data_IF_088101583306
#
_entry.id   IF_088101583306
#
_cell.length_a   1.000
_cell.length_b   1.000
_cell.length_c   1.000
_cell.angle_alpha   90.00
_cell.angle_beta   90.00
_cell.angle_gamma   90.00
#
_symmetry.space_group_name_H-M   'P 1'
#
loop_
_entity.id
_entity.type
_entity.pdbx_description
1 polymer ?
#
# COMPACT_ATOMS: atom_id res chain seq x y z
N UNK A 1 53.98 -7.06 -21.16
CA UNK A 1 53.88 -6.10 -19.71
C UNK A 1 52.11 -5.79 -19.24
N UNK A 2 52.12 -5.71 -18.53
CA UNK A 2 50.48 -5.68 -17.76
C UNK A 2 49.02 -6.46 -18.24
N UNK A 3 48.81 -7.78 -17.40
CA UNK A 3 48.07 -8.39 -17.28
C UNK A 3 46.70 -7.38 -16.79
N UNK A 4 45.73 -7.39 -16.85
CA UNK A 4 44.60 -7.18 -16.65
C UNK A 4 43.47 -7.76 -16.11
N UNK A 5 43.78 -8.61 -14.76
CA UNK A 5 42.55 -8.88 -14.42
C UNK A 5 41.35 -8.49 -14.51
N UNK A 6 40.42 -9.05 -14.74
CA UNK A 6 38.80 -8.51 -14.52
C UNK A 6 38.38 -9.27 -13.76
N UNK A 7 38.73 -8.63 -12.52
CA UNK A 7 37.82 -8.87 -10.95
C UNK A 7 36.24 -9.17 -11.36
N UNK A 8 36.02 -10.43 -11.02
CA UNK A 8 34.65 -10.98 -11.37
C UNK A 8 33.66 -10.05 -10.88
N UNK A 9 32.61 -9.30 -11.26
CA UNK A 9 31.46 -9.18 -10.43
C UNK A 9 30.50 -10.44 -9.87
N UNK A 10 30.61 -10.08 -8.46
CA UNK A 10 30.12 -10.96 -7.59
C UNK A 10 28.43 -11.09 -7.95
N UNK A 11 28.61 -12.50 -8.51
CA UNK A 11 27.34 -13.01 -8.75
C UNK A 11 26.36 -12.44 -7.40
N UNK A 12 25.36 -11.83 -7.58
CA UNK A 12 24.11 -11.80 -6.75
C UNK A 12 24.34 -13.40 -5.96
N UNK A 13 24.76 -13.62 -4.70
CA UNK A 13 24.63 -14.69 -3.85
C UNK A 13 22.73 -15.01 -4.08
N UNK A 14 22.22 -15.92 -4.23
CA UNK A 14 21.03 -16.69 -4.17
C UNK A 14 20.54 -16.63 -2.32
N UNK A 15 19.76 -15.57 -2.29
CA UNK A 15 19.01 -15.52 -1.38
C UNK A 15 18.64 -16.75 -0.49
N UNK A 16 19.30 -16.67 0.35
CA UNK A 16 19.31 -17.98 1.32
C UNK A 16 17.95 -18.66 1.79
N UNK A 17 18.49 -19.74 1.46
CA UNK A 17 16.92 -21.02 1.61
C UNK A 17 16.18 -20.25 3.58
N UNK A 18 16.00 -18.87 3.46
CA UNK A 18 15.05 -18.53 4.62
C UNK A 18 13.80 -19.57 4.77
N UNK A 19 13.70 -20.88 5.32
CA UNK A 19 12.41 -21.77 5.81
C UNK A 19 12.02 -20.71 6.91
N UNK A 20 11.11 -19.60 6.54
CA UNK A 20 10.33 -18.67 7.32
C UNK A 20 9.54 -17.82 6.43
N UNK A 21 8.27 -18.32 5.95
CA UNK A 21 7.58 -17.12 5.62
C UNK A 21 7.99 -16.00 6.05
N UNK A 22 8.41 -14.89 5.35
CA UNK A 22 8.34 -13.56 5.28
C UNK A 22 6.78 -13.15 6.14
N UNK A 23 6.29 -13.29 7.78
CA UNK A 23 5.51 -12.92 7.69
C UNK A 23 5.16 -11.65 7.12
N UNK A 24 4.49 -11.25 6.32
CA UNK A 24 3.39 -10.26 5.36
C UNK A 24 3.06 -9.44 6.31
N UNK A 25 3.00 -7.96 6.61
CA UNK A 25 1.76 -7.41 7.20
C UNK A 25 0.75 -8.09 7.20
N UNK A 26 0.32 -8.07 8.45
CA UNK A 26 -0.92 -8.39 9.27
C UNK A 26 -2.18 -8.24 8.57
N UNK A 27 -3.36 -9.06 8.26
CA UNK A 27 -4.48 -8.47 7.72
C UNK A 27 -4.63 -7.03 8.24
N UNK A 28 -4.96 -6.81 9.72
CA UNK A 28 -4.78 -5.56 10.54
C UNK A 28 -3.80 -4.42 10.55
N UNK A 29 -2.43 -4.99 10.03
CA UNK A 29 -1.53 -3.84 9.55
C UNK A 29 -2.04 -3.00 7.99
N UNK A 30 -2.23 -4.40 7.21
CA UNK A 30 -2.68 -3.63 5.76
C UNK A 30 -4.14 -2.73 5.87
N UNK A 31 -5.09 -3.07 6.80
CA UNK A 31 -6.49 -2.72 7.25
C UNK A 31 -5.83 -0.60 7.88
N UNK A 32 -5.03 -1.13 9.20
CA UNK A 32 -4.45 0.01 9.37
C UNK A 32 -4.21 1.08 8.16
N UNK A 33 -3.19 0.71 7.30
CA UNK A 33 -2.79 1.34 6.68
C UNK A 33 -3.38 1.77 5.49
N UNK A 34 -4.28 1.26 5.23
CA UNK A 34 -5.85 1.43 4.31
C UNK A 34 -6.63 2.41 4.85
N UNK A 35 -6.95 2.56 6.01
CA UNK A 35 -7.70 3.69 7.05
C UNK A 35 -7.02 5.05 7.01
N UNK A 36 -5.34 4.75 7.33
CA UNK A 36 -4.45 5.88 7.25
C UNK A 36 -4.53 6.87 5.83
N UNK A 37 -4.93 5.88 5.23
CA UNK A 37 -4.44 6.73 3.27
C UNK A 37 -5.90 7.14 3.49
N UNK A 38 -7.03 6.72 4.06
CA UNK A 38 -8.10 7.32 3.32
C UNK A 38 -8.46 8.32 4.14
N UNK A 39 -7.82 8.16 5.52
CA UNK A 39 -8.23 9.32 6.20
C UNK A 39 -7.04 10.57 5.69
N UNK A 40 -5.69 10.40 5.33
CA UNK A 40 -5.15 11.24 4.90
C UNK A 40 -6.14 12.07 3.38
N UNK A 41 -6.58 10.65 2.70
CA UNK A 41 -7.56 11.75 1.59
C UNK A 41 -8.26 12.39 1.59
N UNK A 42 -8.61 11.91 2.52
CA UNK A 42 -10.17 12.99 3.18
C UNK A 42 -9.96 14.68 3.97
N UNK A 43 -8.82 14.20 4.22
CA UNK A 43 -7.99 15.51 4.80
C UNK A 43 -7.73 16.42 3.64
N UNK A 44 -7.37 15.38 2.49
CA UNK A 44 -6.85 16.79 1.19
C UNK A 44 -8.34 16.72 0.45
N UNK A 45 -9.39 16.66 0.77
CA UNK A 45 -10.74 16.87 0.25
C UNK A 45 -11.06 18.20 0.92
N UNK A 46 -11.32 18.41 1.97
CA UNK A 46 -11.60 19.51 2.70
C UNK A 46 -10.72 20.23 3.52
N UNK A 47 -9.27 19.87 3.07
CA UNK A 47 -8.02 20.79 3.28
C UNK A 47 -8.57 22.54 2.43
N UNK A 48 -8.42 23.87 3.52
CA UNK A 48 -8.35 24.77 2.67
C UNK A 48 -7.42 25.32 1.95
N UNK A 49 -7.98 25.39 0.56
CA UNK A 49 -7.06 25.66 -0.61
C UNK A 49 -7.36 25.22 -1.83
N UNK A 50 -8.04 23.87 -2.02
CA UNK A 50 -8.56 23.28 -3.32
C UNK A 50 -10.19 23.69 -3.54
N UNK A 51 -9.44 24.64 -4.84
CA UNK A 51 -11.04 25.12 -5.29
C UNK A 51 -11.54 23.86 -6.51
N UNK A 52 -12.17 23.09 -5.96
CA UNK A 52 -12.95 21.68 -6.60
C UNK A 52 -13.85 22.53 -7.42
N UNK A 53 -14.58 23.62 -7.53
CA UNK A 53 -15.63 23.78 -8.34
C UNK A 53 -14.82 24.70 -9.55
N UNK A 54 -13.65 25.19 -9.62
CA UNK A 54 -13.80 25.71 -10.99
C UNK A 54 -12.58 24.76 -11.63
N UNK A 55 -12.74 24.88 -13.08
CA UNK A 55 -11.84 24.33 -14.24
C UNK A 55 -11.82 23.21 -14.24
N UNK A 56 -10.92 22.20 -14.29
CA UNK A 56 -10.98 20.55 -14.08
C UNK A 56 -11.11 19.75 -12.73
N UNK A 57 -11.83 20.79 -11.73
CA UNK A 57 -11.77 20.41 -10.33
C UNK A 57 -12.91 19.75 -10.34
N UNK A 58 -13.57 19.68 -10.82
CA UNK A 58 -15.09 18.79 -10.69
C UNK A 58 -15.32 16.84 -11.35
N UNK A 59 -13.88 16.75 -12.36
CA UNK A 59 -13.08 15.52 -12.83
C UNK A 59 -12.34 15.52 -12.03
N UNK A 60 -11.69 16.00 -11.41
CA UNK A 60 -10.61 15.80 -10.17
C UNK A 60 -11.35 15.24 -9.15
N UNK A 61 -12.24 15.89 -8.67
CA UNK A 61 -13.12 15.12 -7.39
C UNK A 61 -13.81 13.96 -7.93
N UNK A 62 -14.60 13.82 -9.15
CA UNK A 62 -14.86 11.98 -9.64
C UNK A 62 -13.76 11.40 -9.39
N UNK A 63 -12.99 11.63 -9.84
CA UNK A 63 -11.60 10.52 -9.82
C UNK A 63 -11.37 10.25 -8.42
N UNK A 64 -11.53 11.34 -7.61
CA UNK A 64 -10.74 11.29 -5.96
C UNK A 64 -11.85 10.20 -5.23
N UNK A 65 -13.04 10.54 -5.88
CA UNK A 65 -14.28 9.94 -5.04
C UNK A 65 -14.17 8.20 -5.77
N UNK A 66 -13.62 7.98 -6.82
CA UNK A 66 -13.21 6.61 -7.56
C UNK A 66 -12.58 5.77 -6.44
N UNK A 67 -11.35 7.09 -6.03
CA UNK A 67 -10.19 5.89 -5.43
C UNK A 67 -10.93 5.67 -4.04
N UNK A 68 -11.36 7.15 -3.55
CA UNK A 68 -12.23 6.47 -1.69
C UNK A 68 -13.13 5.17 -1.96
N UNK A 69 -13.62 5.40 -2.80
CA UNK A 69 -15.01 3.77 -3.45
C UNK A 69 -13.74 2.62 -2.83
N UNK A 70 -13.06 2.45 -3.73
CA UNK A 70 -11.90 1.38 -3.87
C UNK A 70 -11.47 1.43 -2.31
N UNK A 71 -10.78 2.17 -1.50
CA UNK A 71 -9.94 2.23 -0.86
C UNK A 71 -11.61 1.86 0.38
N UNK A 72 -12.31 1.85 0.33
CA UNK A 72 -13.13 1.65 1.20
C UNK A 72 -13.33 -0.06 0.69
N UNK A 73 -13.96 -0.49 -0.14
CA UNK A 73 -14.10 -1.89 -0.44
C UNK A 73 -12.59 -2.59 -0.11
N UNK A 74 -11.81 -1.89 -0.36
CA UNK A 74 -10.44 -3.48 0.30
C UNK A 74 -10.47 -2.88 1.80
N UNK A 75 -10.70 -1.98 2.57
CA UNK A 75 -10.71 -1.79 3.71
C UNK A 75 -11.83 -2.42 4.20
N UNK A 76 -13.09 -2.88 3.96
CA UNK A 76 -13.95 -3.56 3.88
C UNK A 76 -13.59 -5.40 4.00
N UNK A 77 -12.83 -5.53 2.50
CA UNK A 77 -12.42 -7.44 2.46
C UNK A 77 -11.66 -7.29 3.30
N UNK A 78 -10.53 -6.81 4.04
CA UNK A 78 -9.33 -6.65 4.82
C UNK A 78 -9.82 -6.80 6.06
N UNK A 79 -10.82 -5.96 6.54
CA UNK A 79 -11.65 -6.78 7.81
C UNK A 79 -12.02 -7.85 8.15
N UNK A 80 -12.71 -8.27 7.16
CA UNK A 80 -13.49 -9.63 6.78
C UNK A 80 -12.37 -10.35 7.21
N UNK A 81 -11.22 -10.23 6.53
CA UNK A 81 -10.09 -11.18 7.11
C UNK A 81 -9.25 -11.56 8.56
N UNK A 82 -9.55 -10.14 8.64
CA UNK A 82 -8.75 -9.48 10.01
C UNK A 82 -9.92 -10.71 10.98
N UNK A 83 -11.51 -10.71 11.13
CA UNK A 83 -11.79 -11.49 11.89
C UNK A 83 -11.97 -13.04 11.43
N UNK A 84 -11.85 -13.20 10.61
CA UNK A 84 -11.34 -14.76 10.16
C UNK A 84 -10.40 -15.42 10.56
N UNK A 85 -9.13 -14.31 10.70
CA UNK A 85 -7.78 -14.62 11.05
C UNK A 85 -8.11 -14.77 12.76
N UNK A 86 -8.99 -13.70 13.44
CA UNK A 86 -9.14 -13.73 14.75
C UNK A 86 -9.68 -15.03 14.93
N UNK A 87 -10.93 -15.49 14.28
CA UNK A 87 -11.85 -16.52 14.94
C UNK A 87 -10.87 -17.70 14.08
N UNK A 88 -9.89 -18.24 13.97
CA UNK A 88 -9.08 -18.94 13.25
C UNK A 88 -7.89 -19.33 14.71
N UNK A 89 -7.71 -18.46 15.46
CA UNK A 89 -7.02 -18.34 16.85
C UNK A 89 -7.45 -18.32 17.73
N UNK A 90 -8.81 -18.59 17.97
CA UNK A 90 -9.88 -19.00 18.80
C UNK A 90 -9.99 -20.43 19.07
#
# INVERSE_FOLDING_TARGET
MADRIMAGRPTPTSRGNSTTPPEGPSAADLLENRLTQLKSLLWCCYGDGIDWFDGAGSKHLDNVFWLIADLVDEAGELHQRCESERAARS
#
